data_IF_147460856665
#
_entry.id   IF_147460856665
#
_cell.length_a   1.000
_cell.length_b   1.000
_cell.length_c   1.000
_cell.angle_alpha   90.00
_cell.angle_beta   90.00
_cell.angle_gamma   90.00
#
_symmetry.space_group_name_H-M   'P 1'
#
loop_
_entity.id
_entity.type
_entity.pdbx_description
1 polymer ?
2 polymer ?
3 water ?
#
# COMPACT_ATOMS: atom_id res chain seq x y z
N UNK A 1 -15.39 9.77 -19.37
CA UNK A 1 -14.81 9.12 -18.16
C UNK A 1 -14.58 10.17 -17.09
N UNK A 2 -15.04 9.87 -15.89
CA UNK A 2 -14.83 10.77 -14.76
C UNK A 2 -13.41 10.59 -14.23
N UNK A 3 -12.69 11.71 -14.12
CA UNK A 3 -11.32 11.69 -13.64
C UNK A 3 -11.18 12.68 -12.49
N UNK A 4 -10.49 12.23 -11.45
CA UNK A 4 -10.19 13.07 -10.30
C UNK A 4 -8.71 12.94 -10.06
N UNK A 5 -7.96 13.95 -10.44
CA UNK A 5 -6.51 13.89 -10.39
C UNK A 5 -5.96 14.72 -9.24
N UNK A 6 -5.40 14.06 -8.26
CA UNK A 6 -4.88 14.75 -7.09
C UNK A 6 -3.40 15.13 -7.20
N UNK A 7 -3.03 16.18 -6.46
CA UNK A 7 -1.64 16.64 -6.39
C UNK A 7 -0.73 15.61 -5.68
N UNK A 8 0.59 15.85 -5.77
CA UNK A 8 1.59 14.88 -5.36
C UNK A 8 1.85 14.84 -3.86
N UNK A 9 2.66 13.85 -3.42
CA UNK A 9 2.96 13.65 -2.01
C UNK A 9 3.65 14.85 -1.38
N UNK A 10 3.35 15.09 -0.10
CA UNK A 10 3.81 16.27 0.62
C UNK A 10 4.49 15.89 1.91
N UNK A 11 5.60 16.58 2.20
CA UNK A 11 6.22 16.54 3.53
C UNK A 11 6.01 17.88 4.20
N UNK A 12 5.51 17.84 5.42
CA UNK A 12 5.10 19.03 6.13
C UNK A 12 5.79 19.08 7.46
N UNK A 13 6.34 20.24 7.78
CA UNK A 13 6.87 20.47 9.12
C UNK A 13 5.75 20.43 10.17
N UNK A 14 6.02 19.77 11.29
CA UNK A 14 5.09 19.72 12.41
C UNK A 14 4.65 21.15 12.78
N UNK A 15 3.34 21.38 12.85
CA UNK A 15 2.77 22.71 13.13
C UNK A 15 2.46 23.58 11.92
N UNK A 16 2.98 23.20 10.76
CA UNK A 16 2.72 23.94 9.52
C UNK A 16 1.47 23.46 8.79
N UNK A 17 1.21 24.06 7.63
CA UNK A 17 -0.02 23.82 6.86
C UNK A 17 0.31 23.11 5.57
N UNK A 18 -0.70 22.52 4.95
CA UNK A 18 -0.56 21.93 3.63
C UNK A 18 -1.80 22.28 2.82
N UNK A 19 -1.64 22.50 1.52
CA UNK A 19 -2.78 22.68 0.61
C UNK A 19 -2.64 21.71 -0.52
N UNK A 20 -3.66 20.87 -0.66
CA UNK A 20 -3.66 19.82 -1.67
C UNK A 20 -4.83 20.04 -2.61
N UNK A 21 -4.69 19.56 -3.85
CA UNK A 21 -5.67 19.86 -4.88
C UNK A 21 -6.19 18.61 -5.58
N UNK A 22 -7.35 18.73 -6.22
CA UNK A 22 -8.00 17.61 -6.91
C UNK A 22 -8.62 18.24 -8.14
N UNK A 23 -8.08 17.90 -9.31
CA UNK A 23 -8.55 18.45 -10.60
C UNK A 23 -9.54 17.47 -11.21
N UNK A 24 -10.77 17.93 -11.43
CA UNK A 24 -11.81 17.07 -11.96
C UNK A 24 -11.97 17.23 -13.47
N UNK A 25 -12.33 16.13 -14.12
CA UNK A 25 -12.60 16.16 -15.57
C UNK A 25 -13.67 15.15 -15.91
N UNK A 26 -14.36 15.35 -17.03
CA UNK A 26 -15.29 14.35 -17.54
C UNK A 26 -16.73 14.54 -17.12
N UNK A 27 -17.00 15.66 -16.43
CA UNK A 27 -18.35 15.97 -16.01
C UNK A 27 -18.50 17.46 -15.74
N UNK A 28 -19.73 17.90 -15.49
CA UNK A 28 -19.99 19.29 -15.11
C UNK A 28 -19.61 19.54 -13.65
N UNK A 29 -18.50 20.23 -13.45
CA UNK A 29 -17.89 20.40 -12.11
C UNK A 29 -18.82 20.92 -11.02
N UNK A 30 -19.65 21.90 -11.35
CA UNK A 30 -20.49 22.52 -10.34
C UNK A 30 -21.75 21.70 -10.03
N UNK A 31 -21.96 20.58 -10.72
CA UNK A 31 -23.16 19.79 -10.53
C UNK A 31 -23.03 18.65 -9.52
N UNK A 32 -21.86 18.49 -8.93
CA UNK A 32 -21.64 17.41 -7.95
C UNK A 32 -20.84 17.95 -6.78
N UNK A 33 -21.13 17.45 -5.59
CA UNK A 33 -20.33 17.81 -4.42
C UNK A 33 -18.98 17.12 -4.48
N UNK A 34 -18.00 17.70 -3.81
CA UNK A 34 -16.69 17.04 -3.64
C UNK A 34 -16.45 16.80 -2.16
N UNK A 35 -15.93 15.63 -1.84
CA UNK A 35 -15.69 15.27 -0.44
C UNK A 35 -14.21 15.05 -0.24
N UNK A 36 -13.76 15.23 1.00
CA UNK A 36 -12.38 14.89 1.37
C UNK A 36 -12.41 13.84 2.48
N UNK A 37 -11.57 12.81 2.32
CA UNK A 37 -11.53 11.66 3.20
C UNK A 37 -10.06 11.33 3.60
N UNK A 38 -9.83 11.05 4.88
CA UNK A 38 -8.47 10.71 5.37
C UNK A 38 -8.36 9.21 5.56
N UNK A 39 -7.24 8.63 5.13
CA UNK A 39 -6.95 7.24 5.39
C UNK A 39 -5.62 7.15 6.09
N UNK A 40 -5.62 6.71 7.34
CA UNK A 40 -4.38 6.55 8.10
C UNK A 40 -3.79 5.17 7.82
N UNK A 41 -2.49 5.02 8.04
CA UNK A 41 -1.78 3.73 7.89
C UNK A 41 -2.42 2.74 6.89
N UNK A 42 -2.89 3.26 5.75
CA UNK A 42 -3.47 2.44 4.68
C UNK A 42 -4.71 1.63 5.04
N UNK A 43 -5.38 2.00 6.14
CA UNK A 43 -6.53 1.21 6.60
C UNK A 43 -7.79 2.04 6.86
N UNK A 44 -7.89 2.65 8.04
CA UNK A 44 -9.15 3.25 8.50
C UNK A 44 -9.51 4.54 7.71
N UNK A 45 -10.78 4.77 7.43
CA UNK A 45 -11.19 5.97 6.64
C UNK A 45 -12.03 6.91 7.51
N UNK A 46 -11.80 8.22 7.37
CA UNK A 46 -12.44 9.27 8.17
C UNK A 46 -12.83 10.40 7.24
N UNK A 47 -14.09 10.81 7.32
CA UNK A 47 -14.59 11.88 6.50
C UNK A 47 -14.17 13.21 7.09
N UNK A 48 -13.55 14.04 6.25
CA UNK A 48 -13.15 15.39 6.66
C UNK A 48 -14.27 16.44 6.42
N UNK A 49 -14.90 16.35 5.25
CA UNK A 49 -15.97 17.29 4.89
C UNK A 49 -16.32 17.23 3.43
N UNK A 50 -17.15 18.18 3.03
CA UNK A 50 -17.63 18.27 1.65
C UNK A 50 -17.71 19.73 1.26
N UNK A 51 -17.68 19.97 -0.04
CA UNK A 51 -17.91 21.31 -0.57
C UNK A 51 -18.81 21.22 -1.78
N UNK A 52 -19.69 22.21 -1.85
CA UNK A 52 -20.57 22.42 -3.00
C UNK A 52 -19.86 23.37 -3.96
N UNK A 53 -19.35 22.86 -5.09
CA UNK A 53 -18.63 23.77 -5.98
C UNK A 53 -19.48 24.83 -6.63
N UNK A 54 -20.81 24.65 -6.64
CA UNK A 54 -21.70 25.65 -7.21
C UNK A 54 -21.71 26.95 -6.40
N UNK A 55 -21.68 26.83 -5.07
CA UNK A 55 -21.80 28.02 -4.21
C UNK A 55 -20.63 28.20 -3.27
N UNK A 56 -19.65 27.29 -3.38
CA UNK A 56 -18.45 27.33 -2.56
C UNK A 56 -18.69 26.95 -1.11
N UNK A 57 -19.91 26.49 -0.81
CA UNK A 57 -20.31 26.18 0.57
C UNK A 57 -19.72 24.86 1.07
N UNK A 58 -19.02 24.91 2.17
CA UNK A 58 -18.43 23.73 2.80
C UNK A 58 -19.16 23.28 4.07
N UNK A 59 -19.07 21.98 4.37
CA UNK A 59 -19.45 21.41 5.67
C UNK A 59 -18.29 20.57 6.17
N UNK A 60 -18.05 20.62 7.48
CA UNK A 60 -16.86 19.94 8.04
C UNK A 60 -17.22 18.98 9.17
N UNK A 61 -16.51 17.86 9.23
CA UNK A 61 -16.53 17.01 10.41
C UNK A 61 -16.02 17.83 11.59
N UNK A 62 -16.81 17.89 12.66
CA UNK A 62 -16.40 18.68 13.81
C UNK A 62 -15.17 18.19 14.58
N UNK A 63 -14.77 16.93 14.32
CA UNK A 63 -13.59 16.36 14.96
C UNK A 63 -12.30 17.00 14.45
N UNK A 64 -12.40 17.72 13.32
CA UNK A 64 -11.26 18.39 12.71
C UNK A 64 -10.94 19.75 13.37
N UNK A 65 -11.85 20.18 14.23
CA UNK A 65 -11.64 21.39 15.05
C UNK A 65 -11.35 22.63 14.24
N UNK A 66 -11.92 22.70 13.05
CA UNK A 66 -11.84 23.89 12.24
C UNK A 66 -10.50 24.07 11.55
N UNK A 67 -9.70 23.00 11.52
CA UNK A 67 -8.36 23.09 10.93
C UNK A 67 -8.33 22.96 9.42
N UNK A 68 -9.45 22.53 8.83
CA UNK A 68 -9.53 22.36 7.38
C UNK A 68 -10.35 23.47 6.75
N UNK A 69 -9.96 23.88 5.55
CA UNK A 69 -10.70 24.87 4.77
C UNK A 69 -10.75 24.46 3.31
N UNK A 70 -11.97 24.27 2.80
CA UNK A 70 -12.17 23.81 1.43
C UNK A 70 -12.44 25.00 0.53
N UNK A 71 -11.88 24.99 -0.68
CA UNK A 71 -12.21 25.99 -1.69
C UNK A 71 -12.29 25.33 -3.05
N UNK A 72 -12.85 26.03 -4.04
CA UNK A 72 -12.85 25.52 -5.40
C UNK A 72 -12.47 26.65 -6.36
N UNK A 73 -11.97 26.26 -7.53
CA UNK A 73 -11.80 27.17 -8.66
C UNK A 73 -12.60 26.53 -9.78
N UNK A 74 -13.76 27.09 -10.10
CA UNK A 74 -14.65 26.46 -11.06
C UNK A 74 -14.07 26.55 -12.48
N UNK A 75 -13.29 27.59 -12.73
CA UNK A 75 -12.69 27.80 -14.05
C UNK A 75 -11.68 26.72 -14.40
N UNK A 76 -10.96 26.23 -13.39
CA UNK A 76 -9.97 25.16 -13.60
C UNK A 76 -10.50 23.79 -13.16
N UNK A 77 -11.75 23.76 -12.69
CA UNK A 77 -12.39 22.54 -12.14
C UNK A 77 -11.56 21.89 -11.05
N UNK A 78 -11.08 22.70 -10.13
CA UNK A 78 -10.21 22.17 -9.07
C UNK A 78 -10.80 22.46 -7.68
N UNK A 79 -10.74 21.44 -6.84
CA UNK A 79 -11.11 21.55 -5.45
C UNK A 79 -9.80 21.55 -4.65
N UNK A 80 -9.76 22.39 -3.62
CA UNK A 80 -8.59 22.50 -2.76
C UNK A 80 -8.93 22.23 -1.30
N UNK A 81 -7.99 21.62 -0.59
CA UNK A 81 -8.12 21.47 0.86
C UNK A 81 -6.86 22.02 1.51
N UNK A 82 -7.04 23.02 2.37
CA UNK A 82 -5.95 23.55 3.18
C UNK A 82 -6.14 22.97 4.56
N UNK A 83 -5.08 22.43 5.15
CA UNK A 83 -5.20 21.74 6.42
C UNK A 83 -4.10 22.31 7.29
N UNK A 84 -4.50 22.96 8.38
CA UNK A 84 -3.61 23.75 9.22
C UNK A 84 -3.20 23.06 10.49
N UNK A 85 -2.07 23.52 11.06
CA UNK A 85 -1.66 23.08 12.40
C UNK A 85 -1.48 21.58 12.48
N UNK A 86 -0.73 21.05 11.53
CA UNK A 86 -0.59 19.61 11.40
C UNK A 86 0.30 19.02 12.47
N UNK A 87 -0.04 17.81 12.91
CA UNK A 87 0.79 17.05 13.83
C UNK A 87 1.04 15.69 13.20
N UNK A 88 1.83 14.85 13.86
CA UNK A 88 2.11 13.51 13.35
C UNK A 88 0.85 12.67 13.14
N UNK A 89 -0.19 12.94 13.94
CA UNK A 89 -1.48 12.25 13.81
C UNK A 89 -2.18 12.50 12.48
N UNK A 90 -1.73 13.55 11.78
CA UNK A 90 -2.34 13.94 10.50
C UNK A 90 -1.62 13.32 9.30
N UNK A 91 -0.51 12.62 9.53
CA UNK A 91 0.15 11.85 8.47
C UNK A 91 -0.77 10.77 7.96
N UNK A 92 -1.10 10.84 6.69
CA UNK A 92 -2.12 9.98 6.12
C UNK A 92 -2.19 10.21 4.63
N UNK A 93 -2.99 9.37 3.97
CA UNK A 93 -3.36 9.60 2.58
C UNK A 93 -4.72 10.29 2.55
N UNK A 94 -4.80 11.36 1.78
CA UNK A 94 -6.02 12.18 1.67
C UNK A 94 -6.61 12.04 0.30
N UNK A 95 -7.88 11.65 0.27
CA UNK A 95 -8.61 11.45 -0.99
C UNK A 95 -9.65 12.52 -1.23
N UNK A 96 -9.84 12.93 -2.49
CA UNK A 96 -11.06 13.61 -2.84
C UNK A 96 -12.01 12.57 -3.44
N UNK A 97 -13.29 12.82 -3.31
CA UNK A 97 -14.29 11.94 -3.91
C UNK A 97 -15.51 12.73 -4.32
N UNK A 98 -16.10 12.36 -5.45
CA UNK A 98 -17.28 13.02 -5.96
C UNK A 98 -18.53 12.36 -5.40
N UNK A 99 -19.59 13.14 -5.12
CA UNK A 99 -20.89 12.53 -4.80
C UNK A 99 -22.02 12.96 -5.68
N UNK A 100 -22.95 12.02 -5.84
CA UNK A 100 -24.27 12.18 -6.45
C UNK A 100 -25.35 12.14 -5.36
N UNK A 101 -26.42 12.93 -5.53
CA UNK A 101 -26.37 14.17 -6.31
C UNK A 101 -25.18 14.94 -5.71
N UNK A 102 -24.88 14.61 -4.46
CA UNK A 102 -24.00 15.42 -3.64
C UNK A 102 -24.29 15.26 -2.17
N UNK A 103 -23.22 14.97 -1.44
CA UNK A 103 -23.17 14.81 0.02
C UNK A 103 -23.45 13.38 0.51
N UNK A 104 -24.42 12.70 -0.09
CA UNK A 104 -24.74 11.35 0.36
C UNK A 104 -23.82 10.30 -0.29
N UNK A 105 -24.00 10.09 -1.60
CA UNK A 105 -23.50 8.89 -2.26
C UNK A 105 -22.22 9.16 -3.06
N UNK A 106 -21.07 8.84 -2.47
CA UNK A 106 -19.77 9.03 -3.12
C UNK A 106 -19.67 8.02 -4.24
N UNK A 107 -19.28 8.46 -5.45
CA UNK A 107 -19.31 7.54 -6.62
C UNK A 107 -17.96 7.35 -7.34
N UNK A 108 -17.05 8.30 -7.20
CA UNK A 108 -15.71 8.23 -7.79
C UNK A 108 -14.71 8.85 -6.82
N UNK A 109 -13.49 8.30 -6.82
CA UNK A 109 -12.43 8.69 -5.88
C UNK A 109 -11.17 9.03 -6.62
N UNK A 110 -10.47 10.04 -6.11
CA UNK A 110 -9.12 10.38 -6.60
C UNK A 110 -8.11 9.31 -6.19
N UNK A 111 -6.85 9.48 -6.60
CA UNK A 111 -5.84 8.48 -6.31
C UNK A 111 -5.21 8.62 -4.92
N UNK A 112 -5.49 9.72 -4.23
CA UNK A 112 -4.90 9.99 -2.93
C UNK A 112 -3.63 10.84 -2.98
N UNK A 113 -3.44 11.62 -1.93
CA UNK A 113 -2.24 12.42 -1.75
C UNK A 113 -1.67 12.05 -0.39
N UNK A 114 -0.44 11.54 -0.40
CA UNK A 114 0.22 11.13 0.83
C UNK A 114 0.85 12.38 1.47
N UNK A 115 0.49 12.60 2.73
CA UNK A 115 1.01 13.71 3.51
C UNK A 115 1.75 13.13 4.70
N UNK A 116 3.04 13.49 4.81
CA UNK A 116 3.86 13.11 5.97
C UNK A 116 4.15 14.32 6.80
N UNK A 117 3.90 14.22 8.10
CA UNK A 117 4.16 15.34 8.98
C UNK A 117 5.30 14.98 9.90
N UNK A 118 6.36 15.79 9.89
CA UNK A 118 7.59 15.42 10.58
C UNK A 118 8.52 16.60 10.83
N UNK A 119 9.35 16.45 11.87
CA UNK A 119 10.39 17.41 12.18
C UNK A 119 11.68 17.12 11.40
N UNK A 120 11.71 15.94 10.77
CA UNK A 120 12.90 15.40 10.09
C UNK A 120 13.09 15.99 8.70
N UNK A 121 14.36 16.14 8.33
CA UNK A 121 14.73 16.62 7.01
C UNK A 121 14.51 15.56 5.95
N UNK A 122 14.31 16.00 4.71
CA UNK A 122 14.31 15.06 3.58
C UNK A 122 15.71 14.50 3.32
N UNK A 123 15.78 13.18 3.10
CA UNK A 123 17.05 12.51 2.92
C UNK A 123 16.88 11.60 1.69
N UNK A 124 17.75 11.73 0.70
CA UNK A 124 17.60 10.87 -0.45
C UNK A 124 18.11 9.44 -0.14
N UNK A 125 17.61 8.44 -0.88
CA UNK A 125 18.08 7.09 -0.62
C UNK A 125 19.45 6.81 -1.21
N UNK A 126 20.18 5.90 -0.56
CA UNK A 126 21.34 5.24 -1.21
C UNK A 126 20.81 3.99 -1.91
N UNK A 127 21.13 3.81 -3.17
CA UNK A 127 20.58 2.69 -3.93
C UNK A 127 21.73 1.76 -4.25
N UNK A 128 21.60 0.52 -3.79
CA UNK A 128 22.67 -0.47 -3.94
C UNK A 128 22.21 -1.67 -4.75
N UNK A 129 23.07 -2.17 -5.64
CA UNK A 129 22.67 -3.34 -6.43
C UNK A 129 22.77 -4.63 -5.60
N UNK A 130 21.89 -5.55 -5.89
CA UNK A 130 21.91 -6.87 -5.25
C UNK A 130 22.14 -7.92 -6.34
N UNK A 131 23.37 -8.42 -6.41
CA UNK A 131 23.71 -9.44 -7.38
C UNK A 131 24.17 -10.66 -6.59
N UNK A 132 23.88 -11.88 -7.08
CA UNK A 132 24.22 -13.12 -6.34
C UNK A 132 25.69 -13.23 -5.98
N UNK A 140 16.78 -22.14 -16.22
CA UNK A 140 16.38 -21.67 -14.90
C UNK A 140 16.40 -20.16 -14.76
N UNK A 141 16.23 -19.70 -13.52
CA UNK A 141 15.96 -18.32 -13.21
C UNK A 141 17.00 -17.75 -12.26
N UNK A 142 17.30 -16.47 -12.44
CA UNK A 142 18.22 -15.77 -11.54
C UNK A 142 17.42 -14.65 -10.89
N UNK A 143 17.63 -14.43 -9.60
CA UNK A 143 16.94 -13.35 -8.90
C UNK A 143 17.96 -12.27 -8.61
N UNK A 144 17.62 -11.04 -9.01
CA UNK A 144 18.43 -9.84 -8.74
C UNK A 144 17.62 -8.89 -7.91
N UNK A 145 18.28 -7.85 -7.42
CA UNK A 145 17.53 -6.87 -6.65
C UNK A 145 18.18 -5.52 -6.51
N UNK A 146 17.49 -4.68 -5.78
CA UNK A 146 17.85 -3.30 -5.60
C UNK A 146 17.55 -2.99 -4.13
N UNK A 147 18.55 -2.54 -3.35
CA UNK A 147 18.34 -2.12 -1.95
C UNK A 147 18.31 -0.58 -1.92
N UNK A 148 17.23 -0.01 -1.38
CA UNK A 148 16.97 1.42 -1.39
C UNK A 148 16.98 1.85 0.06
N UNK A 149 18.12 2.34 0.52
CA UNK A 149 18.35 2.47 1.96
C UNK A 149 18.43 3.90 2.47
N UNK A 150 17.74 4.14 3.58
CA UNK A 150 17.92 5.33 4.42
C UNK A 150 17.39 6.64 3.87
N UNK A 151 16.14 6.61 3.43
CA UNK A 151 15.51 7.81 2.88
C UNK A 151 14.37 8.28 3.75
N UNK A 152 13.99 9.53 3.52
CA UNK A 152 12.84 10.06 4.18
C UNK A 152 12.37 11.26 3.36
N UNK A 153 11.05 11.43 3.20
CA UNK A 153 9.92 10.58 3.59
C UNK A 153 9.60 9.57 2.51
N UNK A 154 8.57 8.75 2.76
CA UNK A 154 7.92 7.97 1.69
C UNK A 154 7.18 8.94 0.78
N UNK A 155 6.96 8.57 -0.50
CA UNK A 155 7.32 7.30 -1.13
C UNK A 155 8.58 7.31 -2.00
N UNK A 156 8.96 6.11 -2.44
CA UNK A 156 9.85 5.95 -3.57
C UNK A 156 9.06 5.17 -4.65
N UNK A 157 9.53 5.24 -5.89
CA UNK A 157 9.04 4.36 -6.95
C UNK A 157 10.21 3.59 -7.54
N UNK A 158 10.05 2.28 -7.70
CA UNK A 158 11.10 1.46 -8.29
C UNK A 158 10.53 0.80 -9.54
N UNK A 159 11.29 0.86 -10.63
CA UNK A 159 10.96 0.15 -11.87
C UNK A 159 12.22 -0.60 -12.29
N UNK A 160 12.07 -1.53 -13.22
CA UNK A 160 13.20 -2.27 -13.75
C UNK A 160 13.23 -2.14 -15.27
N UNK A 161 14.40 -1.85 -15.82
CA UNK A 161 14.55 -1.58 -17.25
C UNK A 161 13.53 -0.59 -17.76
N UNK A 162 13.31 0.47 -16.97
CA UNK A 162 12.38 1.55 -17.32
C UNK A 162 10.96 1.04 -17.70
N UNK A 163 10.53 -0.07 -17.09
CA UNK A 163 9.18 -0.61 -17.35
C UNK A 163 9.13 -1.82 -18.28
N UNK A 164 10.25 -2.18 -18.87
CA UNK A 164 10.27 -3.30 -19.81
C UNK A 164 10.43 -4.65 -19.14
N UNK A 165 10.83 -4.64 -17.87
CA UNK A 165 10.71 -5.83 -17.04
C UNK A 165 9.62 -5.54 -15.99
N UNK A 166 8.54 -6.30 -16.06
CA UNK A 166 7.45 -6.15 -15.07
C UNK A 166 6.93 -7.44 -14.44
N UNK A 167 6.96 -8.54 -15.18
CA UNK A 167 6.33 -9.79 -14.76
C UNK A 167 6.86 -10.40 -13.46
N UNK A 168 8.17 -10.42 -13.32
CA UNK A 168 8.77 -11.13 -12.19
C UNK A 168 9.27 -10.20 -11.12
N UNK A 169 8.57 -9.08 -10.92
CA UNK A 169 9.02 -8.01 -9.99
C UNK A 169 8.15 -7.99 -8.74
N UNK A 170 8.79 -7.97 -7.57
CA UNK A 170 8.14 -7.70 -6.27
C UNK A 170 8.87 -6.52 -5.64
N UNK A 171 8.16 -5.54 -5.09
CA UNK A 171 8.82 -4.52 -4.28
C UNK A 171 8.25 -4.60 -2.90
N UNK A 172 9.15 -4.66 -1.91
CA UNK A 172 8.72 -4.92 -0.54
C UNK A 172 8.36 -3.60 0.12
N UNK A 173 7.35 -3.62 1.00
CA UNK A 173 7.04 -2.39 1.71
C UNK A 173 8.20 -1.90 2.55
N UNK A 174 8.30 -0.57 2.66
CA UNK A 174 9.39 0.04 3.40
C UNK A 174 9.26 -0.22 4.87
N UNK A 175 10.39 -0.27 5.54
CA UNK A 175 10.45 -0.45 6.99
C UNK A 175 11.07 0.79 7.54
N UNK A 176 10.45 1.35 8.59
CA UNK A 176 10.96 2.50 9.30
C UNK A 176 11.87 2.07 10.45
N UNK A 177 13.08 2.60 10.49
CA UNK A 177 13.96 2.37 11.65
C UNK A 177 14.74 3.65 11.92
N UNK A 178 14.64 4.15 13.16
CA UNK A 178 15.32 5.38 13.52
C UNK A 178 15.14 6.49 12.49
N UNK A 179 13.88 6.66 12.07
CA UNK A 179 13.44 7.83 11.36
C UNK A 179 13.90 7.87 9.91
N UNK A 180 14.32 6.71 9.39
CA UNK A 180 14.60 6.58 7.95
C UNK A 180 14.00 5.31 7.40
N UNK A 181 13.62 5.33 6.14
CA UNK A 181 13.02 4.15 5.52
C UNK A 181 14.03 3.35 4.72
N UNK A 182 13.76 2.04 4.64
CA UNK A 182 14.56 1.18 3.76
C UNK A 182 13.61 0.21 3.06
N UNK A 183 13.78 0.00 1.75
CA UNK A 183 13.02 -1.06 1.10
C UNK A 183 13.89 -1.74 0.08
N UNK A 184 13.38 -2.86 -0.43
CA UNK A 184 14.11 -3.59 -1.46
C UNK A 184 13.15 -3.98 -2.54
N UNK A 185 13.72 -4.26 -3.71
CA UNK A 185 12.92 -4.72 -4.83
C UNK A 185 13.65 -5.89 -5.46
N UNK A 186 12.87 -6.84 -5.94
CA UNK A 186 13.36 -8.10 -6.45
C UNK A 186 12.87 -8.26 -7.89
N UNK A 187 13.73 -8.78 -8.76
CA UNK A 187 13.30 -9.18 -10.11
C UNK A 187 13.91 -10.52 -10.44
N UNK A 188 13.14 -11.38 -11.12
CA UNK A 188 13.62 -12.72 -11.49
C UNK A 188 13.54 -12.96 -13.00
N UNK A 189 14.70 -13.23 -13.62
CA UNK A 189 14.84 -13.35 -15.07
C UNK A 189 15.52 -14.67 -15.42
N UNK A 190 15.38 -15.13 -16.68
CA UNK A 190 16.08 -16.34 -17.08
C UNK A 190 17.60 -16.19 -16.92
N UNK A 191 18.25 -17.22 -16.39
CA UNK A 191 19.73 -17.28 -16.34
C UNK A 191 20.39 -17.08 -17.71
N UNK A 192 19.68 -17.44 -18.79
CA UNK A 192 20.17 -17.20 -20.14
C UNK A 192 20.05 -15.72 -20.56
N UNK A 193 19.32 -14.94 -19.75
CA UNK A 193 19.08 -13.52 -20.01
C UNK A 193 20.07 -12.62 -19.27
N UNK A 194 20.37 -12.92 -18.00
CA UNK A 194 21.34 -12.15 -17.23
C UNK A 194 22.44 -13.12 -16.81
N UNK A 195 23.72 -12.70 -16.93
CA UNK A 195 24.18 -11.35 -17.21
C UNK A 195 24.38 -10.93 -18.67
N UNK A 196 23.92 -11.73 -19.64
CA UNK A 196 24.11 -11.39 -21.06
C UNK A 196 23.41 -10.11 -21.51
N UNK A 197 22.24 -9.84 -20.94
CA UNK A 197 21.45 -8.62 -21.21
C UNK A 197 21.46 -7.75 -19.96
N UNK A 198 21.38 -6.43 -20.18
CA UNK A 198 21.38 -5.44 -19.11
C UNK A 198 20.11 -5.49 -18.25
N UNK A 199 20.29 -5.41 -16.93
CA UNK A 199 19.18 -5.28 -15.99
C UNK A 199 19.52 -4.13 -15.05
N UNK A 200 18.64 -3.14 -15.00
CA UNK A 200 18.87 -1.88 -14.29
C UNK A 200 17.65 -1.59 -13.42
N UNK A 201 17.87 -1.21 -12.16
CA UNK A 201 16.75 -0.69 -11.35
C UNK A 201 16.75 0.86 -11.42
N UNK A 202 15.55 1.42 -11.48
CA UNK A 202 15.35 2.85 -11.58
C UNK A 202 14.57 3.25 -10.36
N UNK A 203 15.16 4.09 -9.52
CA UNK A 203 14.57 4.46 -8.23
C UNK A 203 14.38 5.96 -8.18
N UNK A 204 13.13 6.40 -7.99
CA UNK A 204 12.81 7.82 -7.87
C UNK A 204 12.32 8.12 -6.47
N UNK A 205 12.73 9.27 -5.95
CA UNK A 205 12.30 9.71 -4.61
C UNK A 205 11.85 11.17 -4.78
N UNK A 206 10.52 11.36 -4.95
CA UNK A 206 9.94 12.68 -5.27
C UNK A 206 10.41 13.79 -4.33
N UNK A 207 10.45 13.51 -3.03
CA UNK A 207 10.75 14.52 -2.02
C UNK A 207 12.13 15.14 -2.14
N UNK A 208 13.10 14.36 -2.61
CA UNK A 208 14.47 14.84 -2.79
C UNK A 208 14.80 15.14 -4.25
N UNK A 209 13.80 15.04 -5.13
CA UNK A 209 14.02 15.26 -6.56
C UNK A 209 15.17 14.40 -7.14
N UNK A 210 15.29 13.18 -6.62
CA UNK A 210 16.35 12.23 -7.01
C UNK A 210 15.77 11.14 -7.89
N UNK A 211 16.53 10.75 -8.90
CA UNK A 211 16.30 9.47 -9.57
C UNK A 211 17.64 8.82 -9.91
N UNK A 212 17.77 7.54 -9.55
CA UNK A 212 19.04 6.84 -9.73
C UNK A 212 18.76 5.61 -10.58
N UNK A 213 19.64 5.37 -11.55
CA UNK A 213 19.63 4.11 -12.27
C UNK A 213 20.84 3.31 -11.78
N UNK A 214 20.59 2.07 -11.37
CA UNK A 214 21.70 1.22 -10.96
C UNK A 214 21.67 -0.05 -11.79
N UNK A 215 22.68 -0.23 -12.63
CA UNK A 215 22.84 -1.47 -13.36
C UNK A 215 23.30 -2.56 -12.41
N UNK A 216 22.72 -3.75 -12.56
CA UNK A 216 23.14 -4.91 -11.79
C UNK A 216 24.18 -5.67 -12.59
N UNK A 217 25.39 -5.70 -12.05
CA UNK A 217 26.51 -6.34 -12.72
C UNK A 217 26.96 -7.52 -11.85
N UNK A 218 27.46 -8.60 -12.48
CA UNK A 218 27.96 -9.72 -11.67
C UNK A 218 29.02 -9.24 -10.67
N UNK A 219 28.97 -9.75 -9.46
CA UNK A 219 29.95 -9.38 -8.47
C UNK A 219 30.96 -10.51 -8.38
N UNK B 1 -20.92 10.29 16.45
CA UNK B 1 -20.74 9.52 15.19
C UNK B 1 -21.39 8.13 15.26
N UNK B 2 -21.98 7.70 14.14
CA UNK B 2 -22.51 6.36 13.99
C UNK B 2 -21.35 5.40 13.83
N UNK B 3 -21.37 4.34 14.63
CA UNK B 3 -20.32 3.34 14.60
C UNK B 3 -20.72 2.24 13.64
N UNK B 4 -19.84 1.94 12.69
CA UNK B 4 -20.09 0.86 11.72
C UNK B 4 -19.20 -0.32 12.08
N UNK B 5 -19.80 -1.50 12.36
CA UNK B 5 -19.04 -2.67 12.77
C UNK B 5 -19.14 -3.80 11.74
N UNK B 6 -18.03 -4.11 11.07
CA UNK B 6 -17.96 -5.22 10.10
C UNK B 6 -17.47 -6.48 10.74
N UNK B 7 -18.00 -7.61 10.27
CA UNK B 7 -17.55 -8.94 10.70
C UNK B 7 -17.73 -9.94 9.54
N UNK B 8 -16.70 -10.77 9.26
CA UNK B 8 -15.40 -10.78 9.94
C UNK B 8 -14.52 -9.65 9.42
N UNK B 9 -13.36 -9.48 10.02
CA UNK B 9 -12.41 -8.45 9.58
C UNK B 9 -11.41 -9.03 8.58
N UNK B 10 -11.41 -10.35 8.45
CA UNK B 10 -10.55 -11.02 7.50
C UNK B 10 -11.33 -12.16 6.89
N UNK B 11 -11.10 -12.39 5.60
CA UNK B 11 -11.66 -13.52 4.85
C UNK B 11 -10.52 -14.22 4.14
N UNK B 12 -10.58 -15.54 4.07
CA UNK B 12 -9.61 -16.32 3.30
C UNK B 12 -10.42 -17.31 2.45
N UNK B 13 -10.44 -17.05 1.14
CA UNK B 13 -11.45 -17.66 0.24
C UNK B 13 -10.86 -18.46 -0.90
N UNK B 14 -11.43 -19.66 -1.13
CA UNK B 14 -11.08 -20.46 -2.31
C UNK B 14 -11.77 -19.86 -3.53
N UNK B 15 -11.03 -19.66 -4.60
CA UNK B 15 -11.65 -19.11 -5.82
C UNK B 15 -12.82 -20.01 -6.23
N UNK B 16 -13.94 -19.37 -6.55
CA UNK B 16 -15.14 -20.09 -6.95
C UNK B 16 -16.14 -20.22 -5.82
N UNK B 17 -15.70 -19.98 -4.58
CA UNK B 17 -16.56 -20.16 -3.39
C UNK B 17 -17.26 -18.86 -2.98
N UNK B 18 -18.43 -18.98 -2.31
CA UNK B 18 -19.12 -17.76 -1.89
C UNK B 18 -18.50 -17.17 -0.64
N UNK B 19 -18.61 -15.85 -0.48
CA UNK B 19 -18.18 -15.22 0.76
C UNK B 19 -19.20 -14.16 1.17
N UNK B 20 -19.12 -13.76 2.43
CA UNK B 20 -20.10 -12.84 2.99
C UNK B 20 -19.46 -11.94 4.05
N UNK B 21 -19.89 -10.68 4.10
CA UNK B 21 -19.49 -9.71 5.12
C UNK B 21 -20.74 -9.10 5.73
N UNK B 22 -20.78 -9.05 7.07
CA UNK B 22 -21.86 -8.38 7.78
C UNK B 22 -21.43 -6.97 8.21
N UNK B 23 -22.39 -6.06 8.27
CA UNK B 23 -22.14 -4.70 8.71
C UNK B 23 -23.32 -4.29 9.58
N UNK B 24 -23.01 -3.87 10.81
CA UNK B 24 -24.00 -3.46 11.79
C UNK B 24 -23.72 -2.04 12.22
N UNK B 25 -24.77 -1.22 12.20
CA UNK B 25 -24.65 0.18 12.58
C UNK B 25 -25.19 0.39 13.99
N UNK B 26 -24.62 1.35 14.71
CA UNK B 26 -25.06 1.64 16.10
C UNK B 26 -26.45 2.29 16.17
N UNK B 27 -26.91 2.78 15.02
CA UNK B 27 -28.20 3.45 14.88
C UNK B 27 -28.78 3.10 13.51
N UNK B 28 -30.11 3.06 13.42
CA UNK B 28 -30.76 2.79 12.13
C UNK B 28 -30.31 3.76 11.04
N UNK B 29 -30.07 3.22 9.86
CA UNK B 29 -29.66 4.06 8.73
C UNK B 29 -30.83 4.44 7.82
N UNK B 30 -32.06 4.19 8.29
CA UNK B 30 -33.24 4.59 7.54
C UNK B 30 -33.50 6.10 7.68
N UNK B 31 -33.58 6.79 6.53
CA UNK B 31 -33.80 8.24 6.50
C UNK B 31 -35.29 8.58 6.56
N UNK B 32 -35.59 9.85 6.85
CA UNK B 32 -37.01 10.27 6.87
C UNK B 32 -37.59 10.42 5.45
N UNK B 33 -36.64 10.53 4.48
CA UNK B 33 -37.01 10.60 3.07
C UNK B 33 -37.35 9.26 2.45
N UNK B 34 -37.17 8.17 3.33
CA UNK B 34 -37.57 6.86 2.89
C UNK B 34 -36.45 5.99 2.35
N UNK B 35 -35.23 6.56 2.23
CA UNK B 35 -34.05 5.82 1.71
C UNK B 35 -33.03 5.44 2.81
N UNK B 36 -32.20 4.42 2.53
CA UNK B 36 -31.21 3.93 3.50
C UNK B 36 -29.82 4.06 2.86
N UNK B 37 -29.01 5.01 3.33
CA UNK B 37 -27.74 5.33 2.67
C UNK B 37 -26.60 4.50 3.25
N UNK B 38 -26.68 3.20 2.96
CA UNK B 38 -25.64 2.25 3.32
C UNK B 38 -24.93 1.82 2.04
N UNK B 39 -23.61 1.89 2.09
CA UNK B 39 -22.73 1.75 0.91
C UNK B 39 -21.63 0.74 1.19
N UNK B 40 -21.10 0.13 0.12
CA UNK B 40 -19.93 -0.70 0.18
C UNK B 40 -18.90 -0.18 -0.81
N UNK B 41 -17.66 -0.22 -0.36
CA UNK B 41 -16.50 0.26 -1.08
C UNK B 41 -15.42 -0.83 -1.12
N UNK B 42 -14.69 -0.92 -2.23
CA UNK B 42 -13.61 -1.87 -2.38
C UNK B 42 -12.33 -1.10 -2.68
N UNK B 43 -11.27 -1.40 -1.96
CA UNK B 43 -9.95 -0.90 -2.35
C UNK B 43 -9.04 -2.07 -2.63
N UNK B 44 -8.71 -2.26 -3.91
CA UNK B 44 -7.80 -3.31 -4.34
C UNK B 44 -6.39 -2.76 -4.23
N UNK B 45 -5.37 -3.65 -4.12
CA UNK B 45 -4.00 -3.16 -4.12
C UNK B 45 -3.64 -2.46 -5.44
N UNK B 46 -2.97 -1.31 -5.32
CA UNK B 46 -2.54 -0.52 -6.48
C UNK B 46 -3.63 0.34 -7.09
N UNK B 47 -4.82 0.30 -6.49
CA UNK B 47 -5.98 1.07 -6.98
C UNK B 47 -6.55 2.09 -5.98
N UNK B 48 -7.32 3.04 -6.53
CA UNK B 48 -8.08 3.98 -5.73
C UNK B 48 -9.29 3.20 -5.14
N UNK B 49 -9.91 3.70 -4.05
CA UNK B 49 -11.17 3.07 -3.65
C UNK B 49 -12.16 3.16 -4.78
N UNK B 50 -13.00 2.15 -4.93
CA UNK B 50 -14.07 2.18 -5.91
C UNK B 50 -15.38 1.80 -5.28
N UNK B 51 -16.45 2.45 -5.73
CA UNK B 51 -17.79 2.11 -5.28
C UNK B 51 -18.19 0.70 -5.72
N UNK B 52 -18.69 -0.09 -4.76
CA UNK B 52 -19.31 -1.38 -5.07
C UNK B 52 -20.84 -1.33 -5.09
N UNK B 53 -21.42 -0.92 -3.97
CA UNK B 53 -22.87 -0.93 -3.80
C UNK B 53 -23.25 0.37 -3.09
N UNK B 54 -24.44 0.87 -3.42
CA UNK B 54 -24.97 2.04 -2.72
C UNK B 54 -26.45 1.83 -2.48
N UNK B 55 -27.02 2.60 -1.56
CA UNK B 55 -28.46 2.48 -1.23
C UNK B 55 -28.81 1.03 -0.93
N UNK B 56 -27.95 0.41 -0.11
CA UNK B 56 -28.05 -0.98 0.38
C UNK B 56 -27.77 -2.09 -0.65
N UNK B 57 -28.39 -1.99 -1.83
CA UNK B 57 -28.42 -3.09 -2.78
C UNK B 57 -28.22 -2.69 -4.23
N UNK B 58 -28.03 -1.40 -4.51
CA UNK B 58 -27.77 -0.97 -5.89
C UNK B 58 -26.30 -1.18 -6.26
N UNK B 59 -26.06 -1.86 -7.38
CA UNK B 59 -24.69 -2.15 -7.85
C UNK B 59 -24.15 -0.99 -8.68
N UNK B 60 -22.91 -0.59 -8.40
CA UNK B 60 -22.18 0.30 -9.29
C UNK B 60 -22.10 -0.30 -10.70
N UNK B 61 -22.17 0.55 -11.72
CA UNK B 61 -22.09 0.07 -13.10
C UNK B 61 -20.88 -0.78 -13.45
N UNK B 62 -19.77 -0.58 -12.75
CA UNK B 62 -18.57 -1.33 -13.06
C UNK B 62 -18.46 -2.66 -12.31
N UNK B 63 -19.50 -3.00 -11.56
CA UNK B 63 -19.43 -4.17 -10.69
C UNK B 63 -20.27 -5.35 -11.22
N UNK B 64 -19.66 -6.54 -11.27
CA UNK B 64 -20.38 -7.74 -11.72
C UNK B 64 -21.48 -8.19 -10.76
N UNK B 65 -22.47 -8.89 -11.32
CA UNK B 65 -23.66 -9.36 -10.58
C UNK B 65 -23.42 -10.45 -9.52
N UNK B 66 -22.16 -10.87 -9.44
CA UNK B 66 -21.69 -11.79 -8.38
C UNK B 66 -21.85 -11.14 -7.00
N UNK B 67 -21.87 -9.81 -6.99
CA UNK B 67 -22.01 -9.04 -5.76
C UNK B 67 -23.48 -8.73 -5.51
N UNK B 68 -23.93 -8.94 -4.28
CA UNK B 68 -25.25 -8.47 -3.87
C UNK B 68 -25.18 -7.83 -2.49
N UNK B 69 -25.98 -6.80 -2.27
CA UNK B 69 -26.06 -6.14 -0.98
C UNK B 69 -27.46 -6.32 -0.47
N UNK B 70 -27.60 -6.54 0.83
CA UNK B 70 -28.92 -6.72 1.44
C UNK B 70 -28.95 -6.13 2.84
N UNK B 71 -30.13 -6.04 3.44
CA UNK B 71 -30.20 -5.55 4.81
C UNK B 71 -31.19 -4.45 5.03
N UNK B 72 -31.43 -4.15 6.30
CA UNK B 72 -32.34 -3.10 6.68
C UNK B 72 -31.97 -2.58 8.05
N UNK B 73 -32.28 -1.30 8.28
CA UNK B 73 -32.19 -0.72 9.61
C UNK B 73 -30.77 -0.61 10.13
N UNK B 74 -30.38 -1.60 10.94
CA UNK B 74 -29.05 -1.63 11.55
C UNK B 74 -28.17 -2.81 11.09
N UNK B 75 -28.73 -3.68 10.26
CA UNK B 75 -28.04 -4.92 9.89
C UNK B 75 -27.97 -5.08 8.37
N UNK B 76 -26.75 -5.25 7.85
CA UNK B 76 -26.48 -5.27 6.40
C UNK B 76 -25.50 -6.39 6.03
N UNK B 77 -25.57 -6.86 4.79
CA UNK B 77 -24.71 -7.93 4.33
C UNK B 77 -24.26 -7.69 2.89
N UNK B 78 -22.98 -7.93 2.64
CA UNK B 78 -22.44 -8.02 1.29
C UNK B 78 -22.15 -9.48 1.01
N UNK B 79 -22.66 -9.98 -0.11
CA UNK B 79 -22.39 -11.35 -0.50
C UNK B 79 -21.75 -11.39 -1.86
N UNK B 80 -20.78 -12.28 -2.02
CA UNK B 80 -20.16 -12.56 -3.31
C UNK B 80 -20.52 -14.00 -3.62
N UNK B 81 -21.22 -14.24 -4.73
CA UNK B 81 -21.71 -15.61 -5.01
C UNK B 81 -20.58 -16.58 -5.30
N UNK B 82 -19.59 -16.10 -6.05
CA UNK B 82 -18.45 -16.89 -6.45
C UNK B 82 -17.29 -15.91 -6.45
N UNK B 83 -16.33 -16.12 -5.58
CA UNK B 83 -15.20 -15.20 -5.49
C UNK B 83 -14.22 -15.42 -6.65
N UNK B 84 -13.76 -14.33 -7.27
CA UNK B 84 -12.77 -14.41 -8.34
C UNK B 84 -11.50 -13.73 -7.86
N UNK B 85 -10.38 -13.99 -8.53
CA UNK B 85 -9.11 -13.40 -8.17
C UNK B 85 -9.15 -11.86 -8.06
N UNK B 86 -9.92 -11.21 -8.93
CA UNK B 86 -10.09 -9.74 -8.93
C UNK B 86 -10.67 -9.17 -7.63
N UNK B 87 -11.23 -10.06 -6.80
CA UNK B 87 -11.91 -9.66 -5.57
C UNK B 87 -10.95 -9.40 -4.39
N UNK B 88 -9.68 -9.73 -4.56
CA UNK B 88 -8.69 -9.46 -3.51
C UNK B 88 -8.64 -7.96 -3.18
N UNK B 89 -8.71 -7.64 -1.89
CA UNK B 89 -8.64 -6.25 -1.45
C UNK B 89 -9.35 -6.05 -0.13
N UNK B 90 -9.61 -4.78 0.18
CA UNK B 90 -10.26 -4.41 1.44
C UNK B 90 -11.63 -3.84 1.14
N UNK B 91 -12.64 -4.38 1.84
CA UNK B 91 -14.04 -4.00 1.66
C UNK B 91 -14.48 -3.18 2.84
N UNK B 92 -15.05 -2.00 2.57
CA UNK B 92 -15.59 -1.13 3.63
C UNK B 92 -17.08 -0.97 3.45
N UNK B 93 -17.81 -1.03 4.56
CA UNK B 93 -19.18 -0.51 4.56
C UNK B 93 -19.11 0.90 5.11
N UNK B 94 -20.00 1.77 4.64
CA UNK B 94 -20.07 3.12 5.17
C UNK B 94 -21.45 3.75 5.01
N UNK B 95 -21.75 4.68 5.91
CA UNK B 95 -23.09 5.25 5.97
C UNK B 95 -23.07 6.74 5.68
N UNK B 96 -24.09 7.20 4.95
CA UNK B 96 -24.25 8.62 4.68
C UNK B 96 -25.62 9.13 5.06
N UNK B 97 -26.29 8.43 5.97
CA UNK B 97 -27.59 8.87 6.51
C UNK B 97 -27.40 9.94 7.56
N UNK B 98 -26.38 9.77 8.39
CA UNK B 98 -26.12 10.69 9.49
C UNK B 98 -24.84 11.50 9.27
N UNK B 99 -24.80 12.67 9.89
CA UNK B 99 -23.62 13.53 9.83
C UNK B 99 -22.76 13.30 11.09
N UNK B 100 -21.45 13.04 10.93
CA UNK B 100 -20.68 12.91 9.68
C UNK B 100 -20.81 11.54 9.07
N UNK B 101 -20.54 11.44 7.77
CA UNK B 101 -20.27 10.17 7.09
C UNK B 101 -19.27 9.35 7.90
N UNK B 102 -19.56 8.08 8.10
CA UNK B 102 -18.65 7.22 8.85
C UNK B 102 -18.49 5.86 8.15
N UNK B 103 -17.31 5.27 8.37
CA UNK B 103 -16.87 4.06 7.67
C UNK B 103 -16.61 2.94 8.66
N UNK B 104 -16.81 1.70 8.21
CA UNK B 104 -16.38 0.54 8.99
C UNK B 104 -14.86 0.41 8.92
N UNK B 105 -14.30 -0.52 9.70
CA UNK B 105 -12.86 -0.66 9.80
C UNK B 105 -12.24 -1.33 8.58
N UNK B 106 -13.05 -1.99 7.77
CA UNK B 106 -12.55 -2.73 6.62
C UNK B 106 -12.36 -4.21 6.87
N UNK B 107 -12.71 -5.02 5.88
CA UNK B 107 -12.54 -6.47 5.91
C UNK B 107 -11.56 -6.82 4.79
N UNK B 108 -10.47 -7.46 5.14
CA UNK B 108 -9.47 -7.80 4.14
C UNK B 108 -9.77 -9.18 3.59
N UNK B 109 -9.97 -9.26 2.27
CA UNK B 109 -10.22 -10.53 1.60
C UNK B 109 -8.95 -11.02 0.95
N UNK B 110 -8.53 -12.21 1.34
CA UNK B 110 -7.35 -12.85 0.76
C UNK B 110 -7.79 -14.19 0.14
N UNK B 111 -6.95 -14.75 -0.72
CA UNK B 111 -7.33 -15.92 -1.51
C UNK B 111 -6.57 -17.12 -1.02
N UNK B 112 -7.18 -18.29 -1.14
CA UNK B 112 -6.50 -19.55 -0.89
C UNK B 112 -5.91 -20.08 -2.18
N UNK B 113 -4.84 -20.85 -2.04
CA UNK B 113 -4.24 -21.53 -3.17
C UNK B 113 -3.48 -22.72 -2.62
N UNK B 114 -2.90 -23.51 -3.51
CA UNK B 114 -2.02 -24.62 -3.12
C UNK B 114 -0.75 -24.12 -2.43
N UNK B 115 -0.29 -24.89 -1.43
CA UNK B 115 0.95 -24.54 -0.75
C UNK B 115 2.09 -24.44 -1.76
N UNK B 116 2.97 -23.47 -1.54
CA UNK B 116 4.14 -23.25 -2.38
C UNK B 116 5.33 -22.96 -1.49
N UNK B 117 6.45 -23.66 -1.72
CA UNK B 117 7.71 -23.37 -1.01
C UNK B 117 8.37 -22.09 -1.51
N UNK B 118 9.06 -21.35 -0.62
CA UNK B 118 9.72 -20.13 -1.07
C UNK B 118 10.92 -20.38 -2.00
N UNK B 119 11.17 -19.45 -2.90
CA UNK B 119 12.43 -19.39 -3.63
C UNK B 119 13.31 -18.43 -2.86
N UNK B 120 14.43 -18.95 -2.36
CA UNK B 120 15.32 -18.18 -1.46
C UNK B 120 16.59 -17.74 -2.16
N UNK B 121 16.93 -16.45 -1.97
CA UNK B 121 18.13 -15.87 -2.56
C UNK B 121 18.83 -15.05 -1.49
N UNK B 122 20.14 -15.13 -1.44
CA UNK B 122 20.93 -14.33 -0.49
C UNK B 122 21.90 -13.45 -1.28
N UNK B 123 22.13 -12.24 -0.77
CA UNK B 123 22.98 -11.26 -1.44
C UNK B 123 23.95 -10.64 -0.49
N UNK B 124 25.22 -10.65 -0.85
CA UNK B 124 26.20 -9.92 -0.05
C UNK B 124 26.04 -8.41 -0.24
N UNK B 125 26.67 -7.62 0.65
CA UNK B 125 26.71 -6.16 0.47
C UNK B 125 27.38 -5.79 -0.85
N UNK B 126 26.87 -4.76 -1.50
CA UNK B 126 27.48 -4.25 -2.74
C UNK B 126 28.83 -3.61 -2.42
N UNK B 127 29.68 -3.55 -3.45
CA UNK B 127 30.95 -2.83 -3.32
C UNK B 127 30.69 -1.37 -3.01
N UNK B 128 29.59 -0.83 -3.54
CA UNK B 128 29.26 0.57 -3.31
C UNK B 128 28.98 0.85 -1.85
N UNK B 129 28.28 -0.06 -1.20
CA UNK B 129 27.88 0.13 0.21
C UNK B 129 29.09 -0.03 1.12
N UNK B 130 29.94 -1.02 0.82
CA UNK B 130 31.19 -1.24 1.55
C UNK B 130 32.14 -0.04 1.47
N UNK B 131 32.24 0.57 0.29
CA UNK B 131 33.08 1.78 0.09
C UNK B 131 32.62 2.92 1.01
N UNK B 132 31.31 3.04 1.19
CA UNK B 132 30.72 4.04 2.08
C UNK B 132 30.91 3.67 3.56
N UNK B 133 31.38 2.45 3.80
CA UNK B 133 31.62 1.99 5.17
C UNK B 133 30.51 1.17 5.78
N UNK B 134 29.51 0.77 4.99
CA UNK B 134 28.34 0.03 5.52
C UNK B 134 28.20 -1.38 4.99
N UNK B 135 27.36 -2.21 5.61
CA UNK B 135 27.17 -3.60 5.14
C UNK B 135 25.78 -4.24 5.39
N UNK B 136 24.96 -4.31 4.35
CA UNK B 136 23.66 -4.96 4.49
C UNK B 136 23.69 -6.27 3.73
N UNK B 137 23.27 -7.34 4.39
CA UNK B 137 23.10 -8.62 3.74
C UNK B 137 21.61 -8.85 3.56
N UNK B 138 21.18 -9.23 2.36
CA UNK B 138 19.74 -9.31 2.08
C UNK B 138 19.36 -10.73 1.69
N UNK B 139 18.23 -11.19 2.22
CA UNK B 139 17.64 -12.49 1.85
C UNK B 139 16.23 -12.24 1.32
N UNK B 140 15.94 -12.72 0.11
CA UNK B 140 14.56 -12.75 -0.37
C UNK B 140 14.00 -14.15 -0.20
N UNK B 141 12.75 -14.22 0.27
CA UNK B 141 11.99 -15.46 0.36
C UNK B 141 10.75 -15.22 -0.51
N UNK B 142 10.80 -15.70 -1.75
CA UNK B 142 9.83 -15.23 -2.76
C UNK B 142 8.76 -16.27 -3.11
N UNK B 143 7.54 -15.77 -3.33
CA UNK B 143 6.48 -16.55 -3.96
C UNK B 143 6.15 -17.84 -3.23
N UNK B 144 5.76 -17.68 -1.96
CA UNK B 144 5.38 -18.83 -1.13
C UNK B 144 3.94 -18.71 -0.65
N UNK B 145 3.39 -19.83 -0.18
CA UNK B 145 2.04 -19.86 0.36
C UNK B 145 1.98 -21.11 1.26
N UNK B 146 1.38 -20.99 2.45
CA UNK B 146 0.73 -19.85 3.10
C UNK B 146 1.69 -18.80 3.63
N UNK B 147 1.09 -17.78 4.24
CA UNK B 147 1.70 -16.57 4.75
C UNK B 147 2.81 -16.74 5.80
N UNK B 148 2.62 -17.69 6.73
CA UNK B 148 3.54 -17.91 7.86
C UNK B 148 4.88 -18.45 7.38
N UNK B 149 5.96 -17.80 7.81
CA UNK B 149 7.31 -18.24 7.46
C UNK B 149 8.27 -17.71 8.50
N UNK B 150 9.33 -18.48 8.73
CA UNK B 150 10.41 -18.10 9.65
C UNK B 150 11.75 -17.97 8.91
N UNK B 151 12.53 -16.97 9.28
CA UNK B 151 13.86 -16.78 8.70
C UNK B 151 14.85 -16.74 9.83
N UNK B 152 15.92 -17.51 9.70
CA UNK B 152 17.00 -17.51 10.68
C UNK B 152 18.29 -17.12 9.97
N UNK B 153 19.06 -16.27 10.63
CA UNK B 153 20.34 -15.83 10.12
C UNK B 153 21.43 -16.53 10.92
N UNK B 154 22.45 -16.98 10.22
CA UNK B 154 23.63 -17.50 10.85
C UNK B 154 24.84 -16.86 10.25
N UNK B 155 25.81 -16.57 11.12
CA UNK B 155 27.06 -15.96 10.70
C UNK B 155 28.18 -16.81 11.27
N UNK B 156 29.03 -17.35 10.39
CA UNK B 156 30.11 -18.26 10.83
C UNK B 156 29.58 -19.43 11.66
N UNK B 157 28.40 -19.92 11.31
CA UNK B 157 27.78 -21.05 12.00
C UNK B 157 27.00 -20.65 13.24
N UNK B 158 27.12 -19.39 13.65
CA UNK B 158 26.50 -18.89 14.87
C UNK B 158 25.17 -18.22 14.52
N UNK B 159 24.10 -18.62 15.19
CA UNK B 159 22.81 -17.97 15.04
C UNK B 159 22.90 -16.49 15.42
N UNK B 160 22.45 -15.60 14.54
CA UNK B 160 22.48 -14.15 14.79
C UNK B 160 21.08 -13.53 14.82
N UNK B 161 20.77 -12.80 15.90
CA UNK B 161 19.39 -12.33 16.14
C UNK B 161 19.12 -10.83 15.96
N UNK B 162 20.12 -10.01 16.26
CA UNK B 162 19.95 -8.53 16.25
C UNK B 162 20.32 -7.88 14.91
N UNK B 163 19.80 -6.69 14.67
CA UNK B 163 20.04 -5.98 13.40
C UNK B 163 19.30 -6.54 12.20
N UNK B 164 18.24 -7.30 12.44
CA UNK B 164 17.49 -7.96 11.37
C UNK B 164 16.15 -7.28 11.21
N UNK B 165 15.89 -6.81 9.98
CA UNK B 165 14.63 -6.14 9.65
C UNK B 165 13.93 -6.89 8.53
N UNK B 166 12.65 -7.20 8.77
CA UNK B 166 11.86 -8.00 7.84
C UNK B 166 10.71 -7.23 7.23
N UNK B 167 10.38 -7.56 5.98
CA UNK B 167 9.25 -6.94 5.31
C UNK B 167 8.52 -7.93 4.44
N UNK B 168 7.20 -7.90 4.54
CA UNK B 168 6.32 -8.85 3.87
C UNK B 168 5.44 -8.13 2.85
N UNK B 169 5.33 -8.68 1.65
CA UNK B 169 4.43 -8.13 0.65
C UNK B 169 2.97 -8.49 0.99
N UNK B 170 2.04 -7.70 0.43
CA UNK B 170 0.63 -8.09 0.34
C UNK B 170 0.49 -9.28 -0.61
N UNK B 171 -0.60 -10.03 -0.50
CA UNK B 171 -0.78 -11.15 -1.38
C UNK B 171 -0.84 -10.68 -2.83
N UNK B 172 -0.14 -11.43 -3.68
CA UNK B 172 -0.01 -11.07 -5.11
C UNK B 172 -1.33 -11.33 -5.81
N UNK B 173 -1.81 -10.40 -6.63
CA UNK B 173 -3.07 -10.64 -7.31
C UNK B 173 -2.96 -11.69 -8.43
N UNK B 174 -1.76 -11.81 -9.00
CA UNK B 174 -1.56 -12.70 -10.15
C UNK B 174 -1.45 -14.19 -9.79
N UNK B 175 -0.77 -14.50 -8.68
CA UNK B 175 -0.47 -15.90 -8.30
C UNK B 175 -0.86 -16.28 -6.87
N UNK B 176 -1.39 -15.30 -6.13
CA UNK B 176 -1.90 -15.53 -4.77
C UNK B 176 -0.84 -15.96 -3.77
N UNK B 177 0.42 -15.70 -4.10
CA UNK B 177 1.53 -15.95 -3.17
C UNK B 177 1.96 -14.71 -2.39
N UNK B 178 2.83 -14.96 -1.42
CA UNK B 178 3.47 -13.95 -0.57
C UNK B 178 4.95 -13.97 -0.78
N UNK B 179 5.60 -12.83 -0.48
CA UNK B 179 7.06 -12.78 -0.45
C UNK B 179 7.49 -12.03 0.79
N UNK B 180 8.74 -12.21 1.17
CA UNK B 180 9.28 -11.54 2.35
C UNK B 180 10.73 -11.27 2.11
N UNK B 181 11.19 -10.12 2.59
CA UNK B 181 12.61 -9.80 2.56
C UNK B 181 13.10 -9.77 4.00
N UNK B 182 14.37 -10.11 4.17
CA UNK B 182 15.01 -10.01 5.47
C UNK B 182 16.37 -9.39 5.25
N UNK B 183 16.66 -8.33 6.00
CA UNK B 183 17.90 -7.61 5.82
C UNK B 183 18.66 -7.55 7.14
N UNK B 184 19.88 -8.04 7.12
CA UNK B 184 20.77 -7.94 8.28
C UNK B 184 21.77 -6.82 8.02
N UNK B 185 21.77 -5.79 8.88
CA UNK B 185 22.65 -4.67 8.68
C UNK B 185 23.73 -4.65 9.78
N UNK B 186 24.98 -4.73 9.34
CA UNK B 186 26.14 -4.70 10.24
C UNK B 186 27.00 -3.51 9.87
N UNK B 187 27.98 -3.17 10.71
CA UNK B 187 29.03 -2.26 10.27
C UNK B 187 29.91 -3.00 9.26
N UNK B 188 30.61 -2.25 8.40
CA UNK B 188 31.56 -2.86 7.48
C UNK B 188 32.64 -3.63 8.23
N UNK B 189 33.11 -3.06 9.33
CA UNK B 189 34.11 -3.74 10.15
C UNK B 189 33.62 -5.06 10.74
N UNK B 190 32.39 -5.10 11.25
CA UNK B 190 31.86 -6.37 11.74
C UNK B 190 31.70 -7.34 10.58
N UNK B 191 31.22 -6.84 9.45
CA UNK B 191 30.99 -7.69 8.27
C UNK B 191 32.28 -8.39 7.87
N UNK B 192 33.36 -7.62 7.86
CA UNK B 192 34.63 -8.12 7.39
C UNK B 192 35.36 -9.03 8.38
N UNK B 193 34.80 -9.17 9.58
CA UNK B 193 35.38 -10.05 10.59
C UNK B 193 34.83 -11.47 10.51
N UNK B 194 33.90 -11.69 9.58
CA UNK B 194 33.31 -13.00 9.43
C UNK B 194 33.45 -13.50 8.01
N UNK B 195 33.24 -14.80 7.82
CA UNK B 195 33.39 -15.40 6.50
C UNK B 195 32.08 -15.85 5.87
N UNK B 196 31.31 -16.66 6.58
CA UNK B 196 30.09 -17.21 6.00
C UNK B 196 28.84 -16.54 6.55
N UNK B 197 27.90 -16.32 5.63
CA UNK B 197 26.63 -15.70 5.92
C UNK B 197 25.55 -16.60 5.34
N UNK B 198 24.57 -16.94 6.17
CA UNK B 198 23.52 -17.87 5.81
C UNK B 198 22.13 -17.38 6.21
N UNK B 199 21.18 -17.53 5.27
CA UNK B 199 19.75 -17.35 5.44
C UNK B 199 19.05 -18.72 5.44
N UNK B 200 18.24 -18.99 6.46
CA UNK B 200 17.51 -20.27 6.56
C UNK B 200 16.01 -19.99 6.66
N UNK B 201 15.22 -20.52 5.72
CA UNK B 201 13.78 -20.32 5.66
C UNK B 201 13.05 -21.58 6.12
N UNK B 202 12.19 -21.44 7.13
CA UNK B 202 11.34 -22.54 7.64
C UNK B 202 9.90 -22.26 7.24
N UNK B 203 9.32 -23.17 6.46
CA UNK B 203 7.97 -23.03 5.92
C UNK B 203 7.28 -24.40 5.97
N UNK B 204 5.95 -24.41 6.05
CA UNK B 204 5.24 -25.68 6.26
C UNK B 204 5.46 -26.71 5.14
N UNK B 205 5.93 -26.25 3.99
CA UNK B 205 6.18 -27.10 2.83
C UNK B 205 7.29 -28.18 2.97
N UNK B 206 8.14 -28.12 4.02
CA UNK B 206 9.19 -29.15 4.26
C UNK B 206 9.62 -29.20 5.74
N UNK B 207 10.03 -30.39 6.20
CA UNK B 207 10.58 -30.54 7.56
C UNK B 207 12.01 -29.92 7.67
N UNK B 208 12.71 -30.00 6.57
CA UNK B 208 14.05 -29.42 6.51
C UNK B 208 13.98 -28.03 6.07
N UNK B 209 14.76 -27.08 6.67
CA UNK B 209 14.69 -25.70 6.10
C UNK B 209 15.44 -25.51 4.76
N UNK B 210 15.14 -24.41 4.06
CA UNK B 210 15.84 -24.02 2.83
C UNK B 210 16.98 -23.08 3.19
N UNK B 211 18.20 -23.53 2.92
CA UNK B 211 19.40 -22.81 3.33
C UNK B 211 20.10 -22.19 2.13
N UNK B 212 20.35 -20.88 2.19
CA UNK B 212 21.21 -20.23 1.22
C UNK B 212 22.34 -19.51 1.92
N UNK B 213 23.55 -19.69 1.41
CA UNK B 213 24.75 -19.11 2.02
C UNK B 213 25.68 -18.48 1.00
N UNK B 214 26.54 -17.59 1.48
CA UNK B 214 27.74 -17.23 0.74
C UNK B 214 28.91 -17.16 1.68
N UNK B 215 30.10 -17.32 1.10
CA UNK B 215 31.35 -17.18 1.86
C UNK B 215 32.17 -16.07 1.25
N UNK B 216 32.70 -15.18 2.09
CA UNK B 216 33.44 -14.02 1.60
C UNK B 216 34.74 -14.43 0.91
N UNK B 217 35.33 -15.52 1.38
CA UNK B 217 36.55 -16.07 0.77
C UNK B 217 36.34 -16.75 -0.59
N UNK B 218 35.09 -16.82 -1.05
CA UNK B 218 34.74 -17.45 -2.33
C UNK B 218 34.27 -16.42 -3.35
#
# INVERSE_FOLDING_TARGET
EVQLQQSGPELVKTGASVKISCKASGYSFTSYYMHWVKQSHGKSLEWIGEINPYNGGASYNQKIKGRATFTVDTSSRTAYMQFNSLTSEDSAVYYCARSIYGHSVLDYWGQGTSVSVSSAKTTPPSVYPLAPGSAAQTNSMVTLGCLVKGYFPEPVTVTWNSGSLSSGVHTFPAVLQSDLYTLSSSVTVPSSTWPSQTVTCNVAHPASSTKVDKKIVPRDCGCKPCIC
DVVMTQTPLTLSVTIGQPASISCKSSQSLLDSDGKTYLNWLLQRPGQSPKRLIYLVSKLDSGVPDRFTGSGSGTDFTLKISRVEAEDLGVYYCWQGTHFPLTFGAGTKLELKRADAAPTVSIFPPSSEQLTSGGASVVCFLNNFYPKDINVKWKIDGSERQNGVLNSWTDQDSKDSTYSMSSTLTLTKDEYERHNSYTCEATHKTSTSPIVKSFNRNEC
#
